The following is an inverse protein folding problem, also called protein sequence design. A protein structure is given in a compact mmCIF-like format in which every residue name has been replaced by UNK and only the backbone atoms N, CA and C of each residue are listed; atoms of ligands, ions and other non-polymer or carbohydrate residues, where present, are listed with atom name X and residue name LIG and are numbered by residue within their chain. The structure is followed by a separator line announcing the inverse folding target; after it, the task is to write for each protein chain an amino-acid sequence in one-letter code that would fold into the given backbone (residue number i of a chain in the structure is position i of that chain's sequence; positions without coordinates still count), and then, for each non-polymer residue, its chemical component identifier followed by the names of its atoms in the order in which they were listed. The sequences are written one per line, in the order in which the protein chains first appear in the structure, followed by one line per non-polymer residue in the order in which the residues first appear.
data_IF_098252145517
#
_entry.id   IF_098252145517
#
_cell.length_a   1.000
_cell.length_b   1.000
_cell.length_c   1.000
_cell.angle_alpha   90.00
_cell.angle_beta   90.00
_cell.angle_gamma   90.00
#
_symmetry.space_group_name_H-M   'P 1'
#
loop_
_entity.id
_entity.type
_entity.pdbx_description
1 polymer ?
#
# COMPACT_ATOMS: atom_id res chain seq x y z
N UNK A 1 4.49 -56.46 -51.85
CA UNK A 1 5.60 -55.63 -50.91
C UNK A 1 4.79 -54.29 -50.88
N UNK A 2 4.18 -53.39 -49.90
CA UNK A 2 4.03 -52.34 -50.11
C UNK A 2 2.99 -51.17 -48.68
N UNK A 3 3.58 -51.16 -47.66
CA UNK A 3 2.82 -50.77 -47.02
C UNK A 3 2.57 -49.13 -46.86
N UNK A 4 1.31 -48.95 -46.67
CA UNK A 4 0.98 -47.12 -46.18
C UNK A 4 2.38 -46.96 -45.88
N UNK A 5 2.49 -45.72 -46.12
CA UNK A 5 3.12 -44.82 -45.38
C UNK A 5 2.52 -43.80 -44.89
N UNK A 6 2.39 -43.58 -43.50
CA UNK A 6 1.91 -43.10 -42.58
C UNK A 6 2.08 -41.40 -42.35
N UNK A 7 1.27 -40.63 -42.11
CA UNK A 7 1.45 -39.15 -42.43
C UNK A 7 2.10 -38.89 -41.09
N UNK A 8 3.43 -38.16 -41.35
CA UNK A 8 4.13 -37.58 -40.20
C UNK A 8 3.02 -36.03 -39.95
N UNK A 9 2.34 -36.05 -38.99
CA UNK A 9 1.81 -34.73 -38.42
C UNK A 9 1.96 -34.19 -37.30
N UNK A 10 2.71 -33.06 -37.77
CA UNK A 10 2.90 -31.70 -37.51
C UNK A 10 3.07 -31.78 -36.21
N UNK A 11 4.02 -32.12 -35.60
CA UNK A 11 4.51 -31.42 -34.15
C UNK A 11 5.62 -30.50 -34.13
N UNK A 12 5.03 -29.66 -35.32
CA UNK A 12 6.32 -28.75 -34.84
C UNK A 12 5.09 -27.20 -35.06
N UNK A 13 4.10 -27.17 -35.20
CA UNK A 13 3.09 -26.08 -35.58
C UNK A 13 2.61 -26.21 -34.39
N UNK A 14 2.19 -27.48 -33.68
CA UNK A 14 1.38 -27.43 -32.23
C UNK A 14 2.39 -26.98 -31.27
N UNK A 15 3.82 -27.02 -31.36
CA UNK A 15 4.92 -26.49 -30.59
C UNK A 15 4.85 -25.24 -30.67
N UNK A 16 4.92 -24.58 -32.04
CA UNK A 16 4.98 -23.16 -32.16
C UNK A 16 3.37 -22.33 -31.48
N UNK A 17 2.19 -23.02 -31.37
CA UNK A 17 0.75 -22.42 -31.51
C UNK A 17 1.15 -22.36 -29.49
N UNK A 18 1.55 -23.66 -29.29
CA UNK A 18 2.07 -23.41 -27.51
C UNK A 18 3.34 -22.42 -27.20
N UNK A 19 4.31 -21.62 -27.55
CA UNK A 19 5.27 -21.18 -27.42
C UNK A 19 4.55 -19.77 -27.99
N UNK A 20 3.83 -19.38 -28.88
CA UNK A 20 2.56 -17.96 -29.31
C UNK A 20 1.86 -17.74 -28.14
N UNK A 21 1.46 -18.86 -27.54
CA UNK A 21 0.21 -18.75 -26.41
C UNK A 21 0.36 -18.62 -25.48
N UNK A 22 1.41 -18.92 -24.91
CA UNK A 22 2.65 -18.79 -23.36
C UNK A 22 3.54 -17.32 -23.45
N UNK A 23 3.66 -17.16 -24.81
CA UNK A 23 4.10 -15.32 -24.76
C UNK A 23 2.58 -14.54 -24.59
N UNK A 24 1.57 -14.90 -24.95
CA UNK A 24 0.79 -14.14 -25.12
C UNK A 24 -0.19 -13.92 -24.25
N UNK A 25 -0.17 -14.78 -23.29
CA UNK A 25 -0.51 -15.09 -21.74
C UNK A 25 0.55 -14.14 -20.99
N UNK A 26 1.84 -14.73 -21.25
CA UNK A 26 2.87 -13.37 -20.36
C UNK A 26 2.94 -12.08 -21.04
N UNK A 27 2.59 -11.80 -22.00
CA UNK A 27 2.29 -10.49 -22.40
C UNK A 27 1.25 -9.66 -21.81
N UNK A 28 -0.14 -10.73 -21.71
CA UNK A 28 -1.29 -10.21 -21.05
C UNK A 28 -0.76 -9.86 -19.28
N UNK A 29 -0.29 -10.90 -18.86
CA UNK A 29 0.02 -10.74 -17.82
C UNK A 29 0.64 -10.17 -16.88
N UNK A 30 2.06 -9.10 -17.84
CA UNK A 30 2.99 -8.17 -18.13
C UNK A 30 1.83 -6.73 -17.71
N UNK A 31 1.03 -6.81 -18.75
CA UNK A 31 0.00 -5.50 -18.84
C UNK A 31 -0.54 -5.21 -17.78
N UNK A 32 -1.36 -6.16 -17.29
CA UNK A 32 -1.81 -6.35 -16.15
C UNK A 32 -1.06 -6.08 -15.30
N UNK A 33 -0.08 -6.87 -15.06
CA UNK A 33 1.00 -5.76 -13.83
C UNK A 33 1.23 -4.30 -13.83
N UNK A 34 1.45 -4.12 -15.10
CA UNK A 34 1.74 -2.57 -15.29
C UNK A 34 0.68 -1.91 -15.19
N UNK A 35 -0.31 -2.30 -15.60
CA UNK A 35 -2.12 -1.29 -14.91
C UNK A 35 -2.08 -1.77 -13.26
N UNK A 36 -1.91 -2.51 -12.83
CA UNK A 36 -2.26 -2.79 -11.67
C UNK A 36 -1.18 -2.31 -10.72
N UNK A 37 0.38 -1.92 -11.14
CA UNK A 37 1.57 -1.17 -10.57
C UNK A 37 1.15 0.30 -11.05
N UNK A 38 0.40 0.74 -12.08
CA UNK A 38 0.49 2.46 -12.72
C UNK A 38 -1.45 2.60 -11.44
N UNK A 39 -1.86 2.03 -11.39
CA UNK A 39 -3.35 2.11 -11.17
C UNK A 39 -3.64 3.04 -9.61
N UNK A 40 -2.58 2.66 -9.16
CA UNK A 40 -2.42 3.38 -7.48
C UNK A 40 -1.04 3.23 -6.67
N UNK A 41 -0.31 4.40 -7.00
CA UNK A 41 0.76 4.51 -5.79
C UNK A 41 0.18 5.44 -4.84
N UNK A 42 -0.21 5.28 -3.90
CA UNK A 42 -0.93 6.36 -2.64
C UNK A 42 0.30 6.59 -1.45
N UNK A 43 1.27 7.12 -1.51
CA UNK A 43 1.81 7.01 -0.54
C UNK A 43 1.62 8.41 0.64
N UNK A 44 0.88 8.02 2.12
CA UNK A 44 0.29 8.89 2.27
C UNK A 44 1.77 8.53 3.87
N UNK A 45 1.79 10.10 4.82
CA UNK A 45 2.33 9.96 5.91
C UNK A 45 1.97 10.64 7.01
N UNK A 46 1.82 9.70 7.93
CA UNK A 46 1.01 10.79 9.04
C UNK A 46 2.33 10.98 10.23
N UNK A 47 2.25 12.46 10.40
CA UNK A 47 3.18 12.47 11.57
C UNK A 47 2.09 12.69 12.98
N UNK A 48 2.17 12.05 14.17
CA UNK A 48 1.62 12.31 15.27
C UNK A 48 2.56 12.62 16.34
N UNK A 49 1.53 14.04 16.70
CA UNK A 49 2.67 14.75 17.28
C UNK A 49 2.52 14.48 18.90
N UNK A 50 2.70 13.95 19.24
CA UNK A 50 1.97 13.46 20.91
C UNK A 50 2.48 14.44 22.10
N UNK A 51 3.13 15.95 22.11
CA UNK A 51 3.22 16.54 22.85
C UNK A 51 2.68 17.64 22.46
N UNK A 52 2.30 18.37 21.18
CA UNK A 52 1.42 19.03 20.59
C UNK A 52 -0.05 18.97 21.19
N UNK A 53 -0.42 20.69 21.33
CA UNK A 53 -2.03 20.55 20.94
C UNK A 53 -2.37 21.29 19.29
N UNK A 54 -3.96 20.72 19.35
CA UNK A 54 -4.41 20.73 17.77
C UNK A 54 -4.45 22.00 17.77
N UNK A 55 -4.36 23.04 18.48
CA UNK A 55 -4.13 24.24 18.24
C UNK A 55 -2.73 24.53 17.26
N UNK A 56 -1.34 23.94 17.60
CA UNK A 56 -0.32 24.18 17.27
C UNK A 56 -0.20 23.82 16.10
N UNK A 57 -0.53 22.73 15.63
CA UNK A 57 -0.18 22.06 13.83
C UNK A 57 -0.88 22.54 13.19
N UNK A 58 -1.32 23.81 13.12
CA UNK A 58 -2.30 24.21 11.75
C UNK A 58 -1.18 25.03 11.57
N UNK A 59 -1.04 25.13 9.65
CA UNK A 59 -0.65 26.24 8.99
C UNK A 59 -0.40 27.83 9.52
N UNK A 60 0.54 28.35 9.59
CA UNK A 60 0.44 29.27 10.12
C UNK A 60 0.99 30.50 9.33
N UNK A 61 0.33 31.21 8.39
CA UNK A 61 0.67 32.91 7.82
C UNK A 61 1.80 33.71 8.68
N UNK A 62 2.71 33.98 8.13
CA UNK A 62 3.57 34.82 8.69
C UNK A 62 4.49 34.49 10.04
N UNK A 63 4.80 33.04 9.51
CA UNK A 63 5.38 32.39 10.69
C UNK A 63 6.94 32.38 10.79
N UNK A 64 7.49 32.92 11.78
CA UNK A 64 9.14 33.48 12.25
C UNK A 64 9.80 32.59 11.62
N UNK A 65 10.63 33.20 11.20
CA UNK A 65 11.94 32.10 10.50
C UNK A 65 12.74 31.43 11.70
N UNK A 66 12.81 29.48 11.85
CA UNK A 66 13.54 29.16 13.04
C UNK A 66 11.92 28.74 14.12
N UNK A 67 10.84 29.17 13.31
CA UNK A 67 9.59 28.84 14.00
C UNK A 67 9.08 27.61 13.84
N UNK A 68 8.19 26.70 14.80
CA UNK A 68 7.29 25.29 14.37
C UNK A 68 6.16 25.37 13.30
N UNK A 69 6.00 26.78 13.14
CA UNK A 69 4.97 27.27 12.65
C UNK A 69 5.55 27.38 10.54
N UNK A 70 6.72 27.77 10.86
CA UNK A 70 7.79 27.53 9.58
C UNK A 70 8.10 26.02 9.13
N UNK A 71 8.41 25.17 10.19
CA UNK A 71 8.32 23.81 10.28
C UNK A 71 7.03 22.83 9.48
N UNK A 72 5.89 23.56 10.14
CA UNK A 72 4.48 22.89 9.81
C UNK A 72 4.52 23.25 8.07
N UNK A 73 4.80 24.28 7.54
CA UNK A 73 4.22 24.84 5.97
C UNK A 73 5.46 24.05 5.38
N UNK A 74 6.54 24.10 5.61
CA UNK A 74 7.38 22.99 4.56
C UNK A 74 7.57 21.39 4.81
N UNK A 75 6.78 20.86 6.04
CA UNK A 75 6.37 19.89 5.48
C UNK A 75 5.20 19.50 4.96
N UNK A 76 4.43 20.42 4.76
CA UNK A 76 2.84 20.33 4.37
C UNK A 76 2.93 20.85 2.81
N UNK A 77 4.03 21.20 2.20
CA UNK A 77 4.54 21.69 1.34
C UNK A 77 4.34 20.72 0.14
N UNK A 78 5.00 19.59 0.28
CA UNK A 78 5.21 18.17 -0.68
C UNK A 78 3.95 17.64 -1.09
N UNK A 79 3.48 18.17 -2.49
CA UNK A 79 2.29 17.26 -3.02
C UNK A 79 2.97 16.32 -3.49
N UNK A 80 1.79 15.06 -4.40
CA UNK A 80 2.07 14.39 -5.15
C UNK A 80 1.20 14.83 -6.27
N UNK A 81 2.79 14.40 -7.40
CA UNK A 81 2.42 14.92 -8.26
C UNK A 81 0.99 14.38 -9.20
N UNK A 82 0.55 13.16 -9.51
CA UNK A 82 -0.52 12.19 -9.66
C UNK A 82 -1.78 12.80 -8.79
N UNK A 83 -1.95 12.66 -7.29
CA UNK A 83 -2.96 12.68 -6.50
C UNK A 83 -3.17 14.56 -6.22
N UNK A 84 -2.16 15.40 -6.48
CA UNK A 84 -2.26 16.65 -6.01
C UNK A 84 -2.41 16.74 -4.61
N UNK A 85 -2.32 15.92 -3.46
CA UNK A 85 -2.50 15.71 -1.90
C UNK A 85 -0.98 15.43 -1.49
N UNK A 86 -1.18 16.34 -0.34
CA UNK A 86 0.28 16.58 0.06
C UNK A 86 0.85 14.82 1.16
N UNK A 87 1.90 14.69 0.53
CA UNK A 87 2.56 13.73 1.50
C UNK A 87 2.17 12.93 2.71
N UNK A 88 2.37 14.39 3.43
CA UNK A 88 2.49 14.77 4.85
C UNK A 88 1.17 15.13 5.41
N UNK A 89 0.76 14.35 6.55
CA UNK A 89 -0.50 14.89 7.46
C UNK A 89 0.27 14.91 8.13
N UNK A 90 0.07 16.04 9.05
CA UNK A 90 -0.20 16.70 10.83
C UNK A 90 -0.95 16.01 11.45
N UNK A 91 -1.07 15.80 12.52
CA UNK A 91 -2.09 15.45 13.77
C UNK A 91 -1.16 15.93 15.34
N UNK A 92 -2.04 16.94 15.99
CA UNK A 92 -1.93 16.97 17.28
C UNK A 92 -2.40 15.39 18.38
N UNK A 93 -1.21 14.93 19.28
CA UNK A 93 -1.68 13.83 20.16
C UNK A 93 -1.68 12.93 19.34
N UNK A 94 -2.17 11.44 20.39
CA UNK A 94 -1.53 10.23 20.10
C UNK A 94 -2.38 9.53 19.07
N UNK A 95 -2.11 8.54 18.02
CA UNK A 95 -3.04 7.72 17.23
C UNK A 95 -4.06 7.03 18.01
N UNK A 96 -5.55 7.51 16.79
CA UNK A 96 -6.67 6.91 17.39
C UNK A 96 -6.79 5.30 16.52
N UNK A 97 -6.09 4.41 17.21
CA UNK A 97 -5.78 3.10 16.11
C UNK A 97 -7.03 2.56 15.42
N UNK A 98 -8.56 2.79 16.61
CA UNK A 98 -9.50 1.99 15.79
C UNK A 98 -10.13 2.97 14.66
N UNK A 99 -9.96 4.80 14.66
CA UNK A 99 -10.18 5.20 13.26
C UNK A 99 -8.77 4.95 12.21
N UNK A 100 -8.07 4.64 12.38
CA UNK A 100 -6.67 4.34 11.34
C UNK A 100 -7.52 3.08 10.76
N UNK A 101 -7.34 2.02 11.31
CA UNK A 101 -7.64 0.73 11.09
C UNK A 101 -9.34 0.35 10.17
N UNK A 102 -10.21 1.43 11.22
CA UNK A 102 -11.47 1.27 10.35
C UNK A 102 -11.54 1.85 9.01
N UNK A 103 -10.89 3.03 8.77
CA UNK A 103 -10.46 3.32 7.23
C UNK A 103 -9.66 2.50 6.29
N UNK A 104 -8.86 2.11 7.11
CA UNK A 104 -7.80 0.93 6.14
C UNK A 104 -8.45 0.10 5.62
N UNK A 105 -9.38 -0.60 6.61
CA UNK A 105 -10.56 -2.15 6.12
C UNK A 105 -11.42 -1.51 5.09
N UNK A 106 -12.13 -0.39 5.00
CA UNK A 106 -13.37 0.25 4.59
C UNK A 106 -12.83 1.02 2.81
N UNK A 107 -11.37 0.85 3.15
CA UNK A 107 -9.98 1.37 1.46
C UNK A 107 -10.23 -0.44 1.38
N UNK A 108 -9.04 -0.97 1.92
CA UNK A 108 -8.77 -2.42 1.25
C UNK A 108 -9.31 -3.64 1.87
N UNK A 109 -10.70 -3.69 1.61
CA UNK A 109 -11.84 -5.15 1.15
C UNK A 109 -11.51 -6.27 0.38
N UNK A 110 -11.91 -7.16 1.06
CA UNK A 110 -11.10 -8.52 0.77
C UNK A 110 -9.45 -8.71 0.58
N UNK A 111 -8.74 -7.98 1.05
CA UNK A 111 -7.08 -8.30 1.56
C UNK A 111 -6.39 -8.25 2.35
N UNK A 112 -5.26 -8.35 2.50
CA UNK A 112 -3.93 -8.67 3.42
C UNK A 112 -3.33 -7.76 3.67
N UNK A 113 -3.40 -6.84 4.49
CA UNK A 113 -2.80 -5.15 4.92
C UNK A 113 -1.73 -5.95 6.01
N UNK A 114 -0.17 -5.43 5.20
CA UNK A 114 0.65 -5.81 6.42
C UNK A 114 0.84 -4.78 7.19
N UNK A 115 1.14 -4.49 8.39
CA UNK A 115 1.59 -3.70 9.47
C UNK A 115 2.77 -3.83 10.08
N UNK A 116 3.41 -3.01 9.66
CA UNK A 116 5.03 -3.24 10.16
C UNK A 116 5.42 -1.93 11.61
N UNK A 117 5.88 -2.55 12.30
CA UNK A 117 6.17 -2.04 13.58
C UNK A 117 7.43 -1.65 14.03
N UNK A 118 8.81 -0.31 14.07
CA UNK A 118 9.87 -0.59 15.18
C UNK A 118 9.29 0.33 16.15
N UNK A 119 9.22 0.13 17.68
CA UNK A 119 9.73 1.18 18.41
C UNK A 119 9.14 0.77 19.80
N UNK A 120 8.65 1.55 20.65
CA UNK A 120 8.47 1.09 22.42
C UNK A 120 6.92 0.20 22.12
N UNK A 121 7.46 -1.37 23.29
CA UNK A 121 6.83 -2.26 23.22
C UNK A 121 5.26 -1.85 23.36
N UNK A 122 4.88 -1.06 24.41
CA UNK A 122 3.32 -0.18 24.50
C UNK A 122 2.41 -0.17 23.02
N UNK A 123 3.57 0.52 22.10
CA UNK A 123 2.65 0.61 20.94
C UNK A 123 2.23 -0.78 20.18
N UNK A 124 3.82 -1.56 20.31
CA UNK A 124 3.24 -2.49 19.39
C UNK A 124 2.08 -3.85 20.23
N UNK A 125 2.01 -3.42 21.40
CA UNK A 125 0.81 -3.81 22.08
C UNK A 125 -0.16 -3.39 21.36
N UNK A 126 -0.69 -2.26 21.15
CA UNK A 126 -1.81 -1.51 20.86
C UNK A 126 -2.22 -1.78 19.16
N UNK A 127 -1.08 -2.07 18.49
CA UNK A 127 -1.06 -2.36 17.42
C UNK A 127 -1.51 -3.70 16.91
N UNK A 128 -1.21 -5.05 18.04
CA UNK A 128 -1.71 -6.37 17.67
C UNK A 128 -3.10 -6.30 18.41
N UNK A 129 -3.26 -5.42 19.11
CA UNK A 129 -4.99 -5.64 19.20
C UNK A 129 -5.54 -5.01 18.38
N UNK A 130 -5.03 -4.21 17.74
CA UNK A 130 -5.69 -3.46 16.84
C UNK A 130 -5.88 -4.35 15.35
N UNK A 131 -4.66 -4.95 15.14
CA UNK A 131 -5.17 -6.12 14.23
C UNK A 131 -5.61 -7.24 14.14
N UNK A 132 -5.64 -8.18 15.38
CA UNK A 132 -6.44 -8.76 15.63
C UNK A 132 -8.27 -8.19 16.25
N UNK A 133 -8.50 -6.91 16.34
CA UNK A 133 -9.81 -6.35 16.02
C UNK A 133 -10.29 -6.45 14.76
N UNK A 134 -9.04 -6.32 14.00
CA UNK A 134 -10.10 -5.21 12.58
C UNK A 134 -9.97 -6.50 11.11
N UNK A 135 -9.13 -7.63 12.13
CA UNK A 135 -9.15 -8.91 10.80
C UNK A 135 -10.13 -9.74 11.11
N UNK A 136 -10.91 -10.43 9.79
CA UNK A 136 -12.15 -10.40 9.37
C UNK A 136 -12.35 -11.64 7.98
N UNK A 137 -12.52 -12.50 9.20
CA UNK A 137 -12.61 -13.73 7.80
C UNK A 137 -14.00 -13.69 6.82
N UNK A 138 -15.13 -13.11 7.28
CA UNK A 138 -16.66 -13.01 6.48
C UNK A 138 -16.13 -11.52 5.61
N UNK A 139 -15.33 -10.79 5.88
CA UNK A 139 -14.88 -9.76 4.62
C UNK A 139 -14.14 -10.22 3.93
N UNK A 140 -13.29 -11.16 4.32
CA UNK A 140 -11.61 -11.42 3.99
C UNK A 140 -10.51 -10.38 3.67
N UNK A 141 -10.59 -9.55 5.00
CA UNK A 141 -9.67 -8.65 5.25
C UNK A 141 -8.85 -8.68 6.37
N UNK A 142 -7.61 -8.78 6.04
CA UNK A 142 -6.76 -9.52 7.19
C UNK A 142 -5.67 -8.56 7.59
N UNK A 143 -5.48 -8.00 8.63
CA UNK A 143 -4.15 -7.10 8.92
C UNK A 143 -3.22 -8.21 9.77
N UNK A 144 -1.69 -7.90 9.18
CA UNK A 144 -0.74 -9.42 9.62
C UNK A 144 0.61 -7.88 10.50
N UNK A 145 0.36 -7.96 11.55
CA UNK A 145 1.65 -7.27 12.21
C UNK A 145 3.05 -7.94 12.28
N UNK A 146 3.82 -7.18 11.39
CA UNK A 146 5.48 -7.65 11.92
C UNK A 146 6.28 -6.57 13.04
N UNK A 147 6.67 -7.28 13.72
CA UNK A 147 7.98 -6.60 14.93
C UNK A 147 8.91 -6.57 13.94
N UNK A 148 9.51 -5.12 13.03
CA UNK A 148 10.97 -5.46 12.60
C UNK A 148 11.82 -4.47 13.70
N UNK A 149 13.19 -4.94 14.15
CA UNK A 149 14.20 -4.25 14.68
C UNK A 149 15.29 -3.81 13.32
N UNK A 150 14.97 -2.71 13.04
CA UNK A 150 15.35 -1.97 11.79
C UNK A 150 16.91 -1.42 12.50
#
# INVERSE_FOLDING_TARGET
VTMPVGEQHDGSEQRQAAIAFKRRCVAQAREEYKQASASSRELTITLYLTGAKPDEVKPTEGAKKGSIGELINELLKPTDPITGKPYIRLVAGRPRWDDEFSALKARHRKETVGVVFCGAPMIAAALKESCDKYSDYEDGTFFRLRKENF
#
